data_IF_538816322865
#
_entry.id   IF_538816322865
#
_cell.length_a   1.000
_cell.length_b   1.000
_cell.length_c   1.000
_cell.angle_alpha   90.00
_cell.angle_beta   90.00
_cell.angle_gamma   90.00
#
_symmetry.space_group_name_H-M   'P 1'
#
loop_
_entity.id
_entity.type
_entity.pdbx_description
1 polymer ?
#
# COMPACT_ATOMS: atom_id res chain seq x y z
N UNK A 1 29.93 15.55 -24.11
CA UNK A 1 29.55 17.03 -24.19
C UNK A 1 30.77 17.29 -23.58
N UNK A 2 31.53 18.52 -24.20
CA UNK A 2 33.36 19.01 -23.96
C UNK A 2 32.19 20.52 -23.10
N UNK A 3 32.91 21.33 -22.11
CA UNK A 3 32.61 22.05 -20.62
C UNK A 3 32.27 23.37 -22.50
N UNK A 4 32.91 23.53 -23.40
CA UNK A 4 32.57 24.55 -24.15
C UNK A 4 31.01 25.05 -24.73
N UNK A 5 30.66 23.73 -25.23
CA UNK A 5 29.15 23.88 -25.39
C UNK A 5 28.16 23.72 -24.53
N UNK A 6 28.51 23.97 -22.83
CA UNK A 6 27.50 23.72 -21.89
C UNK A 6 27.24 25.01 -21.58
N UNK A 7 28.66 25.88 -22.15
CA UNK A 7 28.37 27.98 -21.64
C UNK A 7 27.35 28.30 -22.60
N UNK A 8 27.51 27.63 -24.23
CA UNK A 8 26.27 27.96 -25.03
C UNK A 8 24.83 28.25 -24.98
N UNK A 9 24.42 27.35 -23.68
CA UNK A 9 23.13 26.77 -23.21
C UNK A 9 22.53 28.41 -22.73
N UNK A 10 21.28 28.84 -23.58
CA UNK A 10 20.63 29.37 -22.68
C UNK A 10 19.79 28.90 -21.77
N UNK A 11 19.98 29.78 -20.80
CA UNK A 11 19.30 29.38 -19.64
C UNK A 11 17.85 30.59 -19.21
N UNK A 12 16.90 30.06 -18.85
CA UNK A 12 15.83 30.99 -18.26
C UNK A 12 16.34 31.15 -16.63
N UNK A 13 16.49 32.33 -16.48
CA UNK A 13 16.61 32.82 -14.70
C UNK A 13 15.41 33.65 -14.38
N UNK A 14 14.36 33.64 -13.58
CA UNK A 14 13.39 33.77 -12.99
C UNK A 14 13.88 35.14 -12.42
N UNK A 15 12.82 36.06 -12.22
CA UNK A 15 13.65 36.92 -11.00
C UNK A 15 13.47 36.58 -9.89
N UNK A 16 14.57 37.45 -8.43
CA UNK A 16 14.40 36.51 -7.49
C UNK A 16 12.97 37.01 -6.82
N UNK A 17 12.16 37.44 -6.93
CA UNK A 17 11.36 37.17 -6.31
C UNK A 17 9.91 36.25 -6.68
N UNK A 18 10.58 35.96 -7.87
CA UNK A 18 9.66 34.29 -8.59
C UNK A 18 10.26 32.79 -7.88
N UNK A 19 11.65 33.40 -8.06
CA UNK A 19 12.68 32.47 -7.51
C UNK A 19 12.32 32.09 -6.30
N UNK A 20 11.84 32.82 -5.10
CA UNK A 20 11.63 32.82 -3.63
C UNK A 20 9.88 31.98 -3.85
N UNK A 21 9.42 32.78 -4.87
CA UNK A 21 7.92 32.16 -4.62
C UNK A 21 7.48 31.08 -5.20
N UNK A 22 8.50 30.26 -5.86
CA UNK A 22 8.30 29.06 -6.76
C UNK A 22 9.08 28.32 -5.19
N UNK A 23 10.26 28.46 -5.27
CA UNK A 23 10.55 27.77 -3.54
C UNK A 23 9.33 27.79 -2.08
N UNK A 24 9.05 28.58 -2.10
CA UNK A 24 7.73 28.37 -1.03
C UNK A 24 6.57 27.59 -1.74
N UNK A 25 6.73 27.81 -3.15
CA UNK A 25 5.31 26.92 -3.16
C UNK A 25 5.61 25.13 -3.30
N UNK A 26 6.85 24.97 -3.74
CA UNK A 26 7.29 23.55 -3.57
C UNK A 26 7.92 23.43 -2.38
N UNK A 27 8.14 23.84 -1.46
CA UNK A 27 8.60 24.10 -0.02
C UNK A 27 6.76 23.49 0.73
N UNK A 28 6.10 24.13 0.74
CA UNK A 28 4.95 23.52 1.54
C UNK A 28 4.20 22.18 0.40
N UNK A 29 4.35 22.37 -0.63
CA UNK A 29 3.61 20.73 -0.70
C UNK A 29 4.92 19.56 -0.62
N UNK A 30 6.26 19.81 -0.75
CA UNK A 30 6.90 19.07 0.22
C UNK A 30 6.52 19.04 2.36
N UNK A 31 6.29 19.87 2.42
CA UNK A 31 6.39 20.25 4.22
C UNK A 31 5.03 19.20 3.66
N UNK A 32 3.62 18.83 3.53
CA UNK A 32 2.81 18.48 3.26
C UNK A 32 2.66 17.21 3.01
N UNK A 33 3.71 16.59 2.28
CA UNK A 33 4.29 15.08 2.09
C UNK A 33 4.41 14.54 3.15
N UNK A 34 5.77 15.27 3.47
CA UNK A 34 6.10 15.01 4.71
C UNK A 34 5.50 15.03 6.22
N UNK A 35 4.75 15.60 6.41
CA UNK A 35 3.23 15.58 7.10
C UNK A 35 2.63 14.59 6.97
N UNK A 36 2.18 13.99 5.79
CA UNK A 36 1.22 12.59 5.87
C UNK A 36 2.20 11.85 5.81
N UNK A 37 3.30 11.54 5.46
CA UNK A 37 3.90 10.35 5.89
C UNK A 37 3.94 10.25 7.14
N UNK A 38 4.54 11.37 8.14
CA UNK A 38 4.71 11.16 9.40
C UNK A 38 3.24 10.26 9.92
N UNK A 39 2.19 10.83 9.59
CA UNK A 39 0.75 10.47 10.41
C UNK A 39 0.67 9.55 9.70
N UNK A 40 1.18 8.84 8.50
CA UNK A 40 0.99 7.34 8.55
C UNK A 40 1.79 6.62 8.79
N UNK A 41 3.14 6.60 9.34
CA UNK A 41 3.97 5.90 9.77
C UNK A 41 3.49 5.49 11.64
N UNK A 42 2.91 7.00 12.03
CA UNK A 42 2.10 7.05 13.31
C UNK A 42 0.75 5.73 13.56
N UNK A 43 0.16 5.94 12.23
CA UNK A 43 -0.85 5.07 12.08
C UNK A 43 -0.65 3.61 11.91
N UNK A 44 0.18 3.45 11.37
CA UNK A 44 1.03 1.85 11.06
C UNK A 44 1.67 1.59 12.70
N UNK A 45 2.06 2.15 13.35
CA UNK A 45 3.12 1.79 14.40
C UNK A 45 1.15 1.41 15.69
N UNK A 46 0.39 2.41 15.53
CA UNK A 46 -0.58 2.16 16.51
C UNK A 46 -1.33 1.28 15.93
N UNK A 47 -1.60 0.57 14.66
CA UNK A 47 -2.12 -0.43 14.35
C UNK A 47 -1.35 -1.86 14.68
N UNK A 48 -0.22 -1.58 14.17
CA UNK A 48 0.91 -2.85 14.79
C UNK A 48 0.50 -3.08 16.41
N UNK A 49 0.76 -1.79 16.93
CA UNK A 49 0.78 -2.12 18.78
C UNK A 49 -0.93 -2.61 19.59
N UNK A 50 -1.72 -2.23 18.68
CA UNK A 50 -3.05 -2.67 18.58
C UNK A 50 -3.26 -4.24 18.50
N UNK A 51 -2.62 -4.53 17.44
CA UNK A 51 -2.55 -6.17 17.13
C UNK A 51 -1.78 -6.60 18.12
N UNK A 52 -0.43 -6.04 18.09
CA UNK A 52 0.11 -6.88 19.19
C UNK A 52 -0.23 -6.85 20.72
N UNK A 53 -0.99 -6.40 20.77
CA UNK A 53 -1.49 -6.40 22.32
C UNK A 53 -2.47 -7.17 22.54
N UNK A 54 -3.32 -7.30 21.17
CA UNK A 54 -4.67 -7.78 21.14
C UNK A 54 -4.37 -9.61 20.59
N UNK A 55 -3.24 -10.08 20.07
CA UNK A 55 -2.83 -11.45 19.65
C UNK A 55 -1.82 -11.79 19.49
N UNK A 56 -0.95 -10.52 20.44
CA UNK A 56 0.63 -11.73 20.85
C UNK A 56 0.25 -11.60 22.36
N UNK A 57 -0.04 -10.21 22.71
CA UNK A 57 -0.04 -10.48 24.50
C UNK A 57 -1.27 -10.92 25.04
N UNK A 58 -2.22 -10.62 24.30
CA UNK A 58 -3.83 -11.32 24.36
C UNK A 58 -4.10 -10.64 25.79
N UNK A 59 -3.98 -9.24 25.62
CA UNK A 59 -4.44 -7.82 26.83
C UNK A 59 -5.98 -6.85 25.92
N UNK A 60 -6.22 -7.95 25.23
CA UNK A 60 -7.58 -7.57 24.51
C UNK A 60 -8.75 -7.20 25.71
N UNK A 61 -9.71 -5.95 25.40
CA UNK A 61 -10.46 -5.60 26.53
C UNK A 61 -11.30 -6.74 27.37
N UNK A 62 -11.71 -7.37 28.13
CA UNK A 62 -12.34 -8.66 29.03
C UNK A 62 -14.04 -7.48 28.93
N UNK A 63 -14.97 -8.36 29.29
CA UNK A 63 -16.18 -7.85 29.78
C UNK A 63 -16.18 -6.62 30.67
N UNK A 64 -15.66 -6.70 31.60
CA UNK A 64 -15.15 -5.11 31.98
C UNK A 64 -14.29 -4.06 31.53
N UNK A 65 -14.03 -4.39 30.60
CA UNK A 65 -12.57 -3.08 29.67
C UNK A 65 -11.26 -3.61 30.00
N UNK A 66 -11.15 -4.47 30.91
CA UNK A 66 -9.88 -4.59 31.57
C UNK A 66 -8.90 -5.81 30.43
N UNK A 67 -7.89 -5.60 30.81
CA UNK A 67 -6.87 -6.32 29.94
C UNK A 67 -6.96 -7.89 30.66
N UNK A 68 -7.29 -8.70 29.59
CA UNK A 68 -7.78 -10.32 29.40
C UNK A 68 -6.42 -10.36 30.36
N UNK A 69 -5.62 -10.38 29.61
CA UNK A 69 -4.68 -12.11 30.21
C UNK A 69 -3.77 -11.62 31.63
N UNK A 70 -3.84 -10.12 31.37
CA UNK A 70 -2.91 -9.34 32.72
C UNK A 70 -4.22 -9.10 33.75
N UNK A 71 -5.36 -9.14 33.70
CA UNK A 71 -6.13 -9.29 34.67
C UNK A 71 -6.63 -11.11 35.37
N UNK A 72 -5.90 -11.76 35.16
CA UNK A 72 -5.59 -13.41 35.28
C UNK A 72 -7.11 -14.10 34.38
N UNK A 73 -7.25 -13.38 32.79
CA UNK A 73 -8.07 -14.85 31.76
C UNK A 73 -7.21 -15.55 31.91
N UNK A 74 -8.12 -16.16 31.57
CA UNK A 74 -8.10 -18.21 31.78
C UNK A 74 -7.20 -18.51 30.31
N UNK A 75 -5.97 -18.86 30.40
CA UNK A 75 -5.27 -19.48 29.32
C UNK A 75 -5.07 -20.87 29.44
N UNK A 76 -5.10 -21.49 27.92
CA UNK A 76 -4.76 -22.67 28.02
C UNK A 76 -3.79 -22.84 26.83
N UNK A 77 -2.80 -23.76 27.13
CA UNK A 77 -1.63 -24.52 26.38
C UNK A 77 -1.88 -25.15 24.68
N UNK A 78 -1.50 -24.50 23.79
CA UNK A 78 -1.56 -24.75 22.56
C UNK A 78 -0.62 -25.54 22.21
N UNK A 79 -0.63 -27.10 21.58
CA UNK A 79 0.69 -27.58 21.12
C UNK A 79 0.78 -27.10 19.63
N UNK A 80 -0.25 -26.88 18.62
CA UNK A 80 0.11 -26.09 17.33
C UNK A 80 1.16 -24.61 17.42
N UNK A 81 0.86 -24.16 18.18
CA UNK A 81 1.58 -22.35 18.50
C UNK A 81 2.72 -22.87 19.29
N UNK A 82 2.80 -23.74 20.27
CA UNK A 82 3.68 -23.94 21.27
C UNK A 82 3.76 -22.96 22.19
N UNK A 83 2.86 -22.49 22.72
CA UNK A 83 2.64 -21.19 23.16
C UNK A 83 0.95 -20.87 24.39
N UNK A 84 0.54 -20.36 24.92
CA UNK A 84 -0.81 -20.43 25.79
C UNK A 84 -1.48 -19.29 24.98
N UNK A 85 -2.70 -19.66 24.56
CA UNK A 85 -3.98 -18.70 24.08
C UNK A 85 -5.16 -18.87 24.93
N UNK A 86 -5.89 -17.72 24.97
CA UNK A 86 -7.22 -17.46 25.46
C UNK A 86 -8.08 -18.84 25.49
N UNK A 87 -8.51 -19.29 26.50
CA UNK A 87 -9.27 -20.56 26.36
C UNK A 87 -10.41 -20.56 25.16
N UNK A 88 -11.08 -19.20 25.22
CA UNK A 88 -11.90 -19.14 24.10
C UNK A 88 -11.74 -19.30 22.71
N UNK A 89 -10.34 -19.44 22.11
CA UNK A 89 -9.76 -18.74 20.63
C UNK A 89 -9.37 -20.27 20.70
N UNK A 90 -9.10 -20.37 19.23
CA UNK A 90 -9.16 -21.84 18.62
C UNK A 90 -7.47 -21.56 17.65
N UNK A 91 -7.08 -22.32 17.06
CA UNK A 91 -5.92 -22.59 16.27
C UNK A 91 -6.44 -23.39 14.71
N UNK A 92 -6.71 -22.87 13.68
CA UNK A 92 -7.32 -23.00 12.89
C UNK A 92 -5.93 -23.80 11.27
N UNK A 93 -6.48 -23.81 10.43
CA UNK A 93 -5.38 -23.27 9.07
C UNK A 93 -5.75 -22.15 8.48
N UNK A 94 -4.38 -21.19 7.95
CA UNK A 94 -4.49 -20.73 7.58
C UNK A 94 -5.24 -20.59 5.78
N UNK A 95 -5.70 -21.54 5.15
CA UNK A 95 -6.63 -21.97 4.24
C UNK A 95 -8.26 -21.88 4.99
N UNK A 96 -8.65 -21.82 6.00
CA UNK A 96 -9.72 -21.89 6.41
C UNK A 96 -10.08 -20.14 6.53
N UNK A 97 -9.25 -18.87 6.80
CA UNK A 97 -8.95 -17.82 6.60
C UNK A 97 -8.97 -17.11 5.21
N UNK A 98 -8.13 -17.60 4.50
CA UNK A 98 -7.84 -17.37 3.03
C UNK A 98 -7.85 -18.19 2.09
N UNK A 99 -8.26 -18.05 0.87
CA UNK A 99 -7.79 -19.11 -0.47
C UNK A 99 -6.48 -18.77 -0.83
N UNK A 100 -5.23 -19.33 -0.86
CA UNK A 100 -4.24 -19.68 -1.45
C UNK A 100 -3.78 -19.49 -2.86
N UNK A 101 -3.66 -18.17 -3.52
CA UNK A 101 -3.48 -18.07 -5.01
C UNK A 101 -2.61 -18.06 -5.68
N UNK A 102 -1.78 -18.79 -6.25
CA UNK A 102 -0.34 -18.86 -6.74
C UNK A 102 -0.54 -17.39 -7.75
N UNK A 103 0.81 -17.01 -8.36
CA UNK A 103 1.11 -15.83 -9.32
C UNK A 103 1.65 -17.01 -10.40
N UNK A 104 1.81 -15.93 -11.90
CA UNK A 104 2.45 -16.72 -12.76
C UNK A 104 3.29 -15.56 -13.85
N UNK A 105 3.80 -16.04 -15.13
CA UNK A 105 4.88 -15.10 -15.90
C UNK A 105 4.56 -15.21 -16.71
N UNK A 106 3.66 -14.56 -17.98
CA UNK A 106 3.75 -15.15 -19.13
C UNK A 106 4.73 -15.24 -20.15
N UNK A 107 5.12 -15.47 -21.14
CA UNK A 107 5.96 -15.61 -21.72
C UNK A 107 6.77 -14.59 -21.93
N UNK A 108 8.30 -14.26 -21.64
CA UNK A 108 8.99 -13.04 -21.72
C UNK A 108 9.43 -13.18 -23.53
N UNK A 109 9.43 -14.41 -24.01
CA UNK A 109 10.06 -13.90 -25.57
C UNK A 109 8.74 -13.63 -26.59
N UNK A 110 7.19 -13.46 -26.11
CA UNK A 110 6.32 -12.60 -26.86
C UNK A 110 5.96 -11.59 -26.26
N UNK A 111 6.68 -10.25 -26.85
CA UNK A 111 6.26 -8.75 -25.98
C UNK A 111 4.80 -8.44 -26.16
N UNK A 112 3.67 -9.24 -26.93
CA UNK A 112 2.79 -9.07 -26.93
C UNK A 112 1.86 -9.12 -25.82
N UNK A 113 2.28 -10.08 -24.72
CA UNK A 113 1.62 -10.71 -23.69
C UNK A 113 2.14 -9.25 -22.65
N UNK A 114 2.93 -7.93 -22.35
CA UNK A 114 2.98 -7.29 -21.82
C UNK A 114 2.29 -5.70 -22.66
N UNK A 115 2.73 -4.73 -21.75
CA UNK A 115 1.87 -3.39 -21.63
C UNK A 115 0.47 -3.09 -21.88
N UNK A 116 0.00 -3.66 -22.00
CA UNK A 116 -1.65 -3.87 -21.60
C UNK A 116 -2.28 -3.28 -20.14
N UNK A 117 -3.74 -3.63 -20.26
CA UNK A 117 -4.62 -2.40 -18.63
C UNK A 117 -4.56 -3.94 -17.38
N UNK A 118 -4.31 -4.85 -17.85
CA UNK A 118 -3.98 -5.69 -16.69
C UNK A 118 -2.78 -5.95 -15.86
N UNK A 119 -3.15 -5.00 -14.66
CA UNK A 119 -1.93 -4.89 -13.44
C UNK A 119 -1.22 -6.19 -13.21
N UNK A 120 -0.30 -6.29 -13.22
CA UNK A 120 0.69 -7.47 -13.20
C UNK A 120 1.63 -6.92 -12.07
N UNK A 121 2.37 -7.94 -11.07
CA UNK A 121 2.66 -7.18 -9.93
C UNK A 121 3.83 -8.46 -9.91
N UNK A 122 5.28 -7.56 -9.29
CA UNK A 122 6.19 -8.74 -9.10
C UNK A 122 6.91 -8.36 -7.94
N UNK A 123 7.68 -9.22 -7.19
CA UNK A 123 8.72 -8.39 -5.63
C UNK A 123 8.86 -7.96 -6.30
N UNK A 124 10.02 -7.19 -6.97
CA UNK A 124 10.45 -5.28 -7.04
C UNK A 124 9.52 -4.59 -6.89
N UNK A 125 8.29 -4.82 -7.29
CA UNK A 125 7.30 -3.58 -7.06
C UNK A 125 7.04 -3.40 -5.16
N UNK A 126 6.93 -4.47 -5.19
CA UNK A 126 6.84 -4.70 -3.67
C UNK A 126 8.04 -4.07 -2.87
N UNK A 127 9.18 -4.13 -2.82
CA UNK A 127 10.27 -3.44 -2.64
C UNK A 127 10.86 -2.32 -2.69
N UNK A 128 9.96 -1.70 -4.31
CA UNK A 128 10.42 -0.69 -4.60
C UNK A 128 9.68 0.65 -3.61
N UNK A 129 8.13 0.21 -2.98
CA UNK A 129 7.33 0.51 -2.65
C UNK A 129 7.08 1.07 -1.18
N UNK A 130 7.33 2.13 -0.81
CA UNK A 130 6.82 2.72 0.72
C UNK A 130 5.62 2.80 1.14
N UNK A 131 4.64 1.79 0.94
CA UNK A 131 3.70 1.90 1.39
C UNK A 131 3.00 0.07 1.12
N UNK A 132 2.07 -0.01 2.47
CA UNK A 132 1.54 -1.16 2.67
C UNK A 132 0.69 -1.73 1.83
N UNK A 133 -0.06 -0.58 0.58
CA UNK A 133 -0.71 -0.37 -0.30
C UNK A 133 -0.26 -0.53 -1.45
N UNK A 134 -0.43 -1.60 -2.26
CA UNK A 134 -0.18 -1.58 -3.58
C UNK A 134 -1.39 -1.54 -4.61
N UNK A 135 -1.17 -0.33 -6.11
CA UNK A 135 -2.35 -0.38 -6.83
C UNK A 135 -2.17 -0.45 -8.10
N UNK A 136 -0.72 -0.47 -8.25
CA UNK A 136 -0.01 -0.80 -9.80
C UNK A 136 1.83 -1.04 -9.58
N UNK A 137 2.22 -1.96 -10.62
CA UNK A 137 3.63 -2.34 -10.71
C UNK A 137 3.97 -1.35 -11.87
N UNK A 138 5.40 -1.72 -12.38
CA UNK A 138 5.93 -0.97 -13.24
C UNK A 138 5.44 -1.41 -14.97
N UNK A 139 5.13 -2.58 -14.47
CA UNK A 139 4.74 -3.19 -15.84
C UNK A 139 3.52 -3.88 -15.87
N UNK A 140 2.23 -3.52 -16.73
CA UNK A 140 1.53 -4.48 -17.31
C UNK A 140 1.63 -5.49 -18.03
N UNK A 141 0.21 -6.62 -17.92
CA UNK A 141 0.04 -7.69 -18.90
C UNK A 141 -1.04 -7.28 -19.60
N UNK A 142 -1.03 -7.83 -21.41
CA UNK A 142 -2.11 -7.57 -21.52
C UNK A 142 -3.32 -8.75 -21.47
N UNK A 143 -4.57 -9.05 -22.08
CA UNK A 143 -5.40 -9.33 -22.14
C UNK A 143 -4.75 -11.36 -22.45
N UNK A 144 -4.34 -11.44 -24.01
CA UNK A 144 -3.50 -11.88 -24.38
C UNK A 144 -2.29 -12.71 -23.29
N UNK A 145 -1.64 -11.74 -22.81
CA UNK A 145 -0.96 -12.41 -21.89
C UNK A 145 -1.67 -12.68 -20.27
N UNK A 146 -2.20 -12.24 -19.93
CA UNK A 146 -3.11 -12.91 -18.90
C UNK A 146 -3.58 -14.38 -19.00
N UNK A 147 -4.67 -14.61 -20.42
CA UNK A 147 -4.86 -15.65 -20.91
C UNK A 147 -3.59 -16.82 -21.04
N UNK A 148 -2.26 -16.34 -20.93
CA UNK A 148 -1.36 -17.51 -21.44
C UNK A 148 -0.75 -18.09 -20.44
N UNK A 149 -1.34 -17.67 -19.30
CA UNK A 149 -0.52 -18.29 -18.67
C UNK A 149 -1.33 -18.55 -17.37
N UNK A 150 -0.90 -19.44 -16.12
CA UNK A 150 -1.91 -19.59 -14.83
C UNK A 150 -1.81 -18.70 -13.60
N UNK A 151 -1.87 -17.46 -14.02
CA UNK A 151 -2.15 -16.29 -13.31
C UNK A 151 -3.38 -15.96 -13.01
N UNK A 152 -3.52 -15.82 -11.63
CA UNK A 152 -5.26 -15.45 -10.76
C UNK A 152 -5.14 -14.03 -10.90
N UNK A 153 -6.11 -13.10 -11.30
CA UNK A 153 -6.97 -12.60 -10.83
C UNK A 153 -7.16 -12.10 -9.68
N UNK A 154 -6.64 -11.17 -9.18
CA UNK A 154 -7.03 -11.07 -7.09
C UNK A 154 -7.67 -9.91 -7.27
N UNK A 155 -9.25 -9.93 -6.20
CA UNK A 155 -9.29 -9.43 -6.08
C UNK A 155 -9.04 -8.23 -5.05
N UNK A 156 -9.79 -6.71 -4.87
CA UNK A 156 -8.97 -6.09 -4.14
C UNK A 156 -9.21 -6.57 -2.70
N UNK A 157 -8.24 -5.73 -2.00
CA UNK A 157 -7.31 -6.56 -0.50
C UNK A 157 -7.50 -7.87 -0.38
N UNK A 158 -7.04 -8.08 -1.68
CA UNK A 158 -6.11 -9.67 -1.72
C UNK A 158 -4.74 -8.91 -0.76
N UNK A 159 -4.36 -10.15 -0.19
CA UNK A 159 -2.91 -10.19 0.55
C UNK A 159 -1.56 -10.52 -0.45
N UNK A 160 -0.66 -9.72 -1.06
CA UNK A 160 0.46 -10.56 -1.71
C UNK A 160 1.56 -10.51 -0.90
N UNK A 161 1.96 -11.98 -0.56
CA UNK A 161 2.99 -12.07 0.26
C UNK A 161 3.94 -12.99 -1.06
N UNK A 162 5.60 -12.29 -0.99
CA UNK A 162 6.30 -12.97 -1.75
C UNK A 162 6.63 -14.67 -1.06
N UNK A 163 6.86 -15.59 -2.04
CA UNK A 163 7.56 -16.26 -1.23
C UNK A 163 8.57 -17.22 -2.28
N UNK A 164 9.44 -16.37 -2.30
CA UNK A 164 10.93 -16.50 -3.22
C UNK A 164 11.48 -15.26 -2.65
N UNK A 165 12.86 -15.10 -2.72
CA UNK A 165 14.11 -14.44 -2.47
C UNK A 165 13.27 -12.68 -3.26
N UNK A 166 13.15 -11.94 -1.95
CA UNK A 166 13.53 -11.70 -0.44
C UNK A 166 11.44 -12.73 0.15
N UNK A 167 11.62 -13.60 0.23
CA UNK A 167 10.96 -14.16 1.04
C UNK A 167 9.76 -12.87 2.35
N UNK A 168 8.62 -13.17 2.32
CA UNK A 168 8.24 -12.29 3.17
C UNK A 168 8.00 -10.36 3.18
N UNK A 169 8.11 -10.06 1.50
CA UNK A 169 7.34 -9.05 1.19
C UNK A 169 5.75 -8.72 1.29
N UNK A 170 5.52 -8.18 1.94
CA UNK A 170 3.83 -8.10 2.27
C UNK A 170 3.42 -6.89 1.88
N UNK A 171 2.04 -6.70 0.95
CA UNK A 171 1.42 -5.59 0.52
C UNK A 171 -0.42 -6.13 0.48
N UNK A 172 -1.25 -5.16 0.59
CA UNK A 172 -2.36 -5.60 0.15
C UNK A 172 -2.91 -5.09 -0.84
N UNK A 173 -3.40 -5.54 -1.86
CA UNK A 173 -3.96 -5.22 -3.09
C UNK A 173 -4.99 -3.91 -3.28
N UNK A 174 -4.77 -2.74 -3.81
CA UNK A 174 -6.09 -1.82 -3.81
C UNK A 174 -6.55 -1.58 -5.05
N UNK A 175 -6.32 -2.52 -5.95
CA UNK A 175 -6.83 -2.69 -7.70
C UNK A 175 -7.13 -4.18 -7.63
N UNK A 176 -8.15 -5.11 -8.57
CA UNK A 176 -8.34 -6.00 -9.54
C UNK A 176 -6.81 -6.08 -9.89
N UNK A 177 -6.04 -7.17 -9.75
CA UNK A 177 -4.28 -7.51 -10.08
C UNK A 177 -4.12 -8.95 -10.15
N UNK A 178 -2.75 -8.91 -11.04
CA UNK A 178 -1.98 -10.20 -10.96
C UNK A 178 -0.85 -10.08 -10.65
N UNK A 179 -0.52 -11.26 -10.45
CA UNK A 179 1.45 -11.31 -9.48
C UNK A 179 2.15 -12.25 -10.63
N UNK A 180 3.38 -12.18 -10.49
CA UNK A 180 4.05 -13.22 -10.87
C UNK A 180 4.45 -14.83 -10.17
N UNK A 181 5.01 -15.49 -10.40
CA UNK A 181 4.95 -17.08 -9.71
C UNK A 181 6.02 -16.67 -8.78
N UNK A 182 6.82 -15.51 -7.95
CA UNK A 182 7.42 -15.26 -6.68
C UNK A 182 6.44 -14.61 -5.98
N UNK A 183 5.09 -15.25 -5.91
CA UNK A 183 3.99 -15.01 -4.53
C UNK A 183 3.15 -16.28 -4.71
N UNK A 184 2.68 -16.30 -2.94
CA UNK A 184 2.02 -17.09 -2.80
C UNK A 184 0.54 -15.69 -2.34
N UNK A 185 -0.47 -15.57 -2.61
CA UNK A 185 -1.47 -14.70 -2.67
C UNK A 185 -2.75 -15.16 -1.89
N UNK A 186 -2.58 -14.63 -0.73
CA UNK A 186 -4.02 -14.62 0.03
C UNK A 186 -5.40 -14.05 -0.07
N UNK A 187 -6.27 -14.47 -0.80
CA UNK A 187 -7.73 -13.87 -0.82
C UNK A 187 -8.42 -14.03 0.17
N UNK A 188 -8.53 -13.42 1.45
CA UNK A 188 -9.33 -13.47 2.25
C UNK A 188 -11.14 -13.76 2.13
N UNK A 189 -11.62 -14.91 3.03
CA UNK A 189 -12.98 -15.73 2.55
C UNK A 189 -13.51 -14.26 3.44
N UNK A 190 -13.05 -13.98 4.37
CA UNK A 190 -14.19 -12.59 4.72
C UNK A 190 -13.31 -11.12 4.61
N UNK A 191 -13.70 -10.49 4.05
CA UNK A 191 -12.68 -9.33 3.81
C UNK A 191 -12.75 -8.29 4.66
N UNK A 192 -13.47 -8.48 5.93
CA UNK A 192 -12.98 -7.84 7.48
C UNK A 192 -11.62 -8.49 7.81
N UNK A 193 -11.49 -9.83 7.32
CA UNK A 193 -10.14 -10.78 7.58
C UNK A 193 -9.06 -9.86 7.22
N UNK A 194 -8.88 -8.90 6.26
CA UNK A 194 -7.99 -8.54 5.73
C UNK A 194 -6.58 -7.52 6.10
N UNK A 195 -7.12 -6.96 7.55
CA UNK A 195 -6.45 -6.23 8.26
C UNK A 195 -6.35 -7.04 9.29
N UNK A 196 -6.42 -8.05 9.72
CA UNK A 196 -5.78 -9.37 10.62
C UNK A 196 -4.70 -9.90 10.16
N UNK A 197 -5.02 -10.46 8.98
CA UNK A 197 -4.18 -11.02 8.04
C UNK A 197 -3.42 -10.97 7.82
N UNK A 198 -3.15 -9.20 6.97
CA UNK A 198 -1.70 -8.62 7.16
C UNK A 198 -0.86 -8.54 7.95
N UNK A 199 -1.27 -8.65 9.34
CA UNK A 199 -0.59 -8.42 10.40
C UNK A 199 0.19 -9.42 11.07
N UNK A 200 -1.25 -10.67 10.97
CA UNK A 200 -0.45 -11.72 11.31
C UNK A 200 -0.09 -12.94 10.72
N UNK A 201 0.76 -12.12 8.92
CA UNK A 201 1.31 -12.64 8.35
C UNK A 201 2.74 -12.15 8.27
N UNK A 202 2.72 -10.61 8.89
CA UNK A 202 3.63 -10.00 9.14
C UNK A 202 4.46 -10.16 10.34
N UNK A 203 3.67 -10.84 11.27
CA UNK A 203 4.29 -11.01 12.71
C UNK A 203 5.07 -12.39 12.79
N UNK A 204 3.93 -13.09 11.65
CA UNK A 204 4.83 -14.51 11.52
C UNK A 204 6.21 -14.76 10.32
N UNK A 205 6.54 -13.53 9.77
CA UNK A 205 7.43 -13.89 8.17
C UNK A 205 8.26 -14.78 8.91
N UNK A 206 9.00 -14.30 9.71
CA UNK A 206 10.01 -15.63 10.01
C UNK A 206 9.91 -17.00 10.08
N UNK A 207 8.49 -17.28 10.77
CA UNK A 207 7.85 -18.93 10.87
C UNK A 207 7.81 -19.31 9.53
N UNK A 208 6.96 -17.96 8.29
CA UNK A 208 7.20 -18.38 6.93
C UNK A 208 8.56 -18.54 5.63
N UNK A 209 9.42 -17.98 6.65
CA UNK A 209 10.68 -17.76 5.88
C UNK A 209 11.39 -19.64 5.93
N UNK A 210 10.78 -20.05 7.73
CA UNK A 210 11.39 -21.47 7.59
C UNK A 210 10.53 -22.46 6.81
N UNK A 211 9.19 -21.93 6.55
CA UNK A 211 8.89 -23.14 5.73
C UNK A 211 9.32 -23.30 4.28
N UNK A 212 10.20 -21.87 3.67
CA UNK A 212 11.10 -22.00 2.69
C UNK A 212 12.11 -22.69 2.34
N UNK A 213 11.91 -24.33 1.38
CA UNK A 213 12.73 -25.13 1.32
C UNK A 213 13.41 -24.86 -0.51
N UNK A 214 14.50 -26.28 -0.57
CA UNK A 214 15.16 -25.10 -1.37
C UNK A 214 16.43 -24.59 -1.02
N UNK A 215 17.85 -25.77 -1.61
CA UNK A 215 19.11 -25.26 -1.29
C UNK A 215 20.03 -23.86 -1.77
N UNK A 216 19.82 -23.16 -2.94
CA UNK A 216 20.29 -22.40 -3.71
C UNK A 216 18.89 -21.38 -3.98
N UNK A 217 17.76 -21.66 -4.27
CA UNK A 217 16.46 -20.82 -4.26
C UNK A 217 15.44 -21.21 -3.02
N UNK A 218 15.04 -20.80 -1.93
CA UNK A 218 14.19 -21.22 -0.89
C UNK A 218 12.90 -20.44 -1.86
N UNK A 219 11.82 -21.25 -1.26
CA UNK A 219 11.20 -21.04 -2.09
C UNK A 219 9.77 -21.76 -0.89
N UNK A 220 8.25 -20.77 -0.49
CA UNK A 220 7.70 -21.40 0.18
C UNK A 220 6.34 -21.88 -0.16
N UNK A 221 6.25 -23.52 -0.36
CA UNK A 221 5.10 -23.70 -1.15
C UNK A 221 3.74 -23.09 -0.34
N UNK A 222 2.48 -23.67 -1.61
CA UNK A 222 1.13 -23.76 -1.16
C UNK A 222 0.67 -24.54 -0.22
N UNK A 223 0.72 -25.24 -0.32
CA UNK A 223 0.61 -26.44 0.48
C UNK A 223 1.30 -26.27 2.08
N UNK A 224 2.30 -25.38 1.87
CA UNK A 224 3.09 -25.16 3.68
C UNK A 224 2.01 -24.11 4.21
N UNK A 225 1.74 -22.89 3.50
CA UNK A 225 0.91 -21.93 3.45
C UNK A 225 -0.67 -22.38 4.00
N UNK A 226 -0.87 -23.01 3.39
CA UNK A 226 -2.16 -23.74 3.40
C UNK A 226 -2.38 -24.40 4.96
N UNK A 227 -1.29 -25.20 5.38
CA UNK A 227 -1.47 -25.65 6.79
C UNK A 227 -0.92 -25.03 7.65
N UNK A 228 -0.49 -23.13 7.66
CA UNK A 228 0.42 -22.94 8.09
C UNK A 228 -0.98 -22.16 9.55
N UNK A 229 -0.77 -22.62 10.94
CA UNK A 229 -1.29 -22.37 11.78
C UNK A 229 -1.84 -20.53 12.27
N UNK A 230 -3.08 -20.44 12.56
CA UNK A 230 -3.76 -18.96 12.49
C UNK A 230 -4.92 -19.27 13.84
N UNK A 231 -4.28 -17.71 14.72
CA UNK A 231 -5.95 -17.88 15.81
C UNK A 231 -7.07 -17.41 15.14
N UNK A 232 -7.71 -18.03 15.63
CA UNK A 232 -9.19 -17.45 15.29
C UNK A 232 -9.76 -17.26 16.72
N UNK A 233 -10.39 -16.19 16.58
CA UNK A 233 -10.84 -15.35 18.37
C UNK A 233 -12.37 -16.26 18.28
N UNK A 234 -12.43 -16.52 19.48
CA UNK A 234 -13.49 -17.61 20.28
C UNK A 234 -15.02 -16.42 20.16
N UNK A 235 -14.80 -15.32 20.37
CA UNK A 235 -16.14 -14.14 20.62
C UNK A 235 -16.06 -13.34 19.47
N UNK A 236 -16.83 -13.24 18.19
CA UNK A 236 -17.78 -12.59 17.15
C UNK A 236 -17.64 -11.26 17.70
N UNK A 237 -18.02 -10.76 19.03
CA UNK A 237 -18.20 -9.21 19.31
C UNK A 237 -16.64 -8.47 19.30
N UNK A 238 -16.21 -9.45 19.88
CA UNK A 238 -14.75 -8.97 20.45
C UNK A 238 -13.90 -8.50 19.02
N UNK A 239 -14.30 -9.65 17.65
CA UNK A 239 -13.22 -9.66 16.95
C UNK A 239 -13.80 -8.30 16.08
N UNK A 240 -15.43 -8.19 15.97
CA UNK A 240 -15.81 -7.30 15.05
C UNK A 240 -15.14 -5.79 15.74
N UNK A 241 -14.95 -5.47 17.24
CA UNK A 241 -14.74 -4.23 17.64
C UNK A 241 -12.94 -4.40 17.23
N UNK A 242 -12.56 -5.21 16.79
CA UNK A 242 -11.28 -5.16 16.13
C UNK A 242 -10.85 -4.57 15.22
N UNK A 243 -11.64 -5.39 14.47
CA UNK A 243 -12.03 -4.83 12.94
C UNK A 243 -12.50 -3.70 12.43
N UNK A 244 -13.29 -3.39 13.64
CA UNK A 244 -13.49 -1.54 13.53
C UNK A 244 -12.50 -0.55 13.59
N UNK A 245 -12.11 -0.97 15.06
CA UNK A 245 -11.07 0.12 14.89
C UNK A 245 -10.29 -0.08 14.05
N UNK A 246 -9.81 -1.32 13.46
CA UNK A 246 -8.41 -1.49 12.54
C UNK A 246 -8.87 -0.82 11.25
N UNK A 247 -10.28 -1.19 11.02
CA UNK A 247 -10.68 -0.43 9.43
C UNK A 247 -10.45 1.49 9.43
N UNK A 248 -10.67 2.15 10.32
CA UNK A 248 -10.35 3.53 10.50
C UNK A 248 -9.11 4.09 10.33
N UNK A 249 -8.08 3.43 10.94
CA UNK A 249 -6.72 3.64 10.73
C UNK A 249 -6.66 2.70 9.61
N UNK A 250 -6.82 1.91 9.03
CA UNK A 250 -6.37 1.51 7.70
C UNK A 250 -7.07 2.33 6.55
N UNK A 251 -8.51 3.28 6.30
CA UNK A 251 -9.23 3.98 5.71
C UNK A 251 -7.94 5.01 5.70
N UNK A 252 -8.44 5.67 6.75
CA UNK A 252 -7.10 7.11 7.33
C UNK A 252 -5.49 6.82 6.35
N UNK A 253 -5.06 5.90 6.70
CA UNK A 253 -3.61 5.52 6.12
C UNK A 253 -3.98 5.46 4.73
N UNK A 254 -5.01 5.13 3.89
CA UNK A 254 -5.44 4.49 2.22
C UNK A 254 -5.07 5.66 2.20
N UNK A 255 -6.36 7.19 2.84
CA UNK A 255 -6.46 8.35 2.22
C UNK A 255 -5.44 9.20 2.26
N UNK A 256 -4.38 8.99 3.27
CA UNK A 256 -2.86 9.99 3.19
C UNK A 256 -2.21 9.17 2.12
N UNK A 257 -1.89 8.04 1.67
CA UNK A 257 -1.26 7.11 0.80
C UNK A 257 -1.80 7.54 -0.61
N UNK A 258 -3.01 7.78 -0.65
CA UNK A 258 -3.49 8.80 -2.40
C UNK A 258 -3.09 10.27 -2.21
N UNK A 259 -3.02 10.54 -1.37
CA UNK A 259 -2.80 12.09 -1.33
C UNK A 259 -1.34 12.36 -1.20
N UNK A 260 -0.26 11.58 -0.84
CA UNK A 260 0.75 11.87 -0.50
C UNK A 260 1.10 11.58 -2.43
N UNK A 261 0.48 10.83 -2.86
CA UNK A 261 1.02 9.98 -4.21
C UNK A 261 0.45 11.26 -5.67
N UNK A 262 -0.64 11.97 -5.32
CA UNK A 262 -1.37 12.74 -5.55
C UNK A 262 -0.07 14.34 -5.68
N UNK A 263 0.21 14.52 -4.27
CA UNK A 263 0.94 15.79 -4.31
C UNK A 263 2.35 15.31 -5.23
N UNK A 264 3.04 14.33 -4.46
CA UNK A 264 4.25 14.02 -5.55
C UNK A 264 4.37 13.62 -6.95
N UNK A 265 3.03 13.64 -7.30
CA UNK A 265 2.95 13.83 -9.06
C UNK A 265 3.11 15.45 -9.37
N UNK A 266 2.21 16.09 -8.85
CA UNK A 266 2.06 17.64 -8.70
C UNK A 266 3.03 18.39 -8.76
N UNK A 267 3.88 17.85 -8.08
CA UNK A 267 5.35 18.53 -7.27
C UNK A 267 6.76 18.51 -8.72
N UNK A 268 6.08 17.32 -9.33
CA UNK A 268 7.30 16.49 -10.32
C UNK A 268 7.12 17.20 -11.68
N UNK A 269 5.66 17.32 -11.49
CA UNK A 269 5.01 17.79 -12.82
C UNK A 269 5.37 19.22 -12.92
N UNK A 270 5.05 20.24 -11.95
CA UNK A 270 4.96 21.75 -11.36
C UNK A 270 6.72 22.38 -11.60
N UNK A 271 7.39 21.23 -10.93
CA UNK A 271 9.22 21.70 -11.21
C UNK A 271 9.65 22.26 -12.26
N UNK A 272 9.18 21.33 -13.48
CA UNK A 272 9.73 21.69 -15.06
C UNK A 272 9.36 22.65 -15.45
N UNK A 273 7.71 23.30 -14.88
CA UNK A 273 7.09 24.28 -15.81
C UNK A 273 7.41 25.16 -15.02
N UNK A 274 7.75 25.16 -13.95
CA UNK A 274 8.18 26.56 -13.19
C UNK A 274 9.46 26.60 -13.48
N UNK A 275 10.29 26.07 -13.64
CA UNK A 275 11.65 26.28 -13.37
C UNK A 275 12.26 27.04 -15.35
N UNK A 276 11.44 26.42 -16.35
CA UNK A 276 10.68 26.94 -17.73
C UNK A 276 10.31 28.48 -17.74
N UNK A 277 9.61 28.92 -16.83
CA UNK A 277 9.04 30.12 -17.05
C UNK A 277 7.78 29.94 -17.71
N UNK A 278 7.34 28.75 -17.93
CA UNK A 278 6.40 28.29 -18.85
C UNK A 278 4.52 28.23 -18.01
N UNK A 279 5.07 28.52 -16.61
CA UNK A 279 3.67 28.60 -15.73
C UNK A 279 4.66 29.38 -14.56
N UNK A 280 3.46 30.77 -14.15
CA UNK A 280 4.03 31.65 -13.01
C UNK A 280 3.26 31.42 -11.78
N UNK A 281 4.28 31.61 -10.78
CA UNK A 281 3.19 31.27 -9.44
C UNK A 281 3.04 32.82 -9.23
N UNK A 282 1.52 33.51 -8.83
CA UNK A 282 0.81 34.90 -8.53
C UNK A 282 0.57 34.63 -6.77
N UNK A 283 1.25 35.52 -6.40
CA UNK A 283 1.39 35.37 -4.65
C UNK A 283 -0.18 35.18 -4.58
N UNK A 284 -0.30 34.12 -3.65
CA UNK A 284 -2.16 33.82 -3.10
C UNK A 284 -2.66 34.94 -2.31
N UNK A 285 -4.08 35.34 -2.52
CA UNK A 285 -4.28 36.27 -1.45
C UNK A 285 -4.01 35.76 -0.39
N UNK A 286 -4.02 36.38 0.74
CA UNK A 286 -4.31 36.42 1.97
C UNK A 286 -5.28 35.42 2.48
N UNK A 287 -5.10 34.18 2.95
CA UNK A 287 -5.84 33.23 3.19
C UNK A 287 -6.76 31.90 2.24
N UNK A 288 -5.33 32.04 0.82
CA UNK A 288 -5.82 30.85 0.40
C UNK A 288 -5.08 29.50 0.63
N UNK A 289 -6.29 28.53 0.57
CA UNK A 289 -5.33 27.14 1.02
C UNK A 289 -4.46 26.85 -0.52
N UNK A 290 -4.01 25.98 -0.32
CA UNK A 290 -3.01 24.94 -0.91
C UNK A 290 -4.22 24.63 -2.78
N UNK A 291 -5.01 24.03 -1.98
CA UNK A 291 -5.77 23.52 -2.97
C UNK A 291 -6.29 25.10 -4.17
N UNK A 292 -6.53 26.17 -3.78
CA UNK A 292 -7.02 27.12 -4.88
C UNK A 292 -6.05 27.39 -5.40
N UNK A 293 -3.96 27.73 -4.54
CA UNK A 293 -3.14 27.94 -5.82
C UNK A 293 -3.49 26.77 -7.09
N UNK A 294 -3.10 25.79 -6.56
CA UNK A 294 -3.24 24.15 -7.51
C UNK A 294 -4.62 24.67 -8.79
N UNK A 295 -5.68 25.18 -8.00
CA UNK A 295 -6.63 25.32 -8.99
C UNK A 295 -6.60 26.21 -9.80
N UNK A 296 -5.77 27.38 -9.68
CA UNK A 296 -5.79 28.91 -10.55
C UNK A 296 -4.61 28.09 -11.62
N UNK A 297 -3.06 27.49 -11.54
CA UNK A 297 -2.54 26.76 -12.22
C UNK A 297 -2.64 26.10 -13.11
N UNK A 298 -3.84 24.65 -12.29
CA UNK A 298 -4.82 24.32 -13.49
C UNK A 298 -5.43 25.19 -14.55
N UNK A 299 -6.39 26.03 -13.57
CA UNK A 299 -6.70 27.10 -15.14
C UNK A 299 -6.08 27.49 -16.03
N UNK A 300 -4.95 28.08 -15.46
CA UNK A 300 -4.18 28.34 -16.72
C UNK A 300 -3.09 27.76 -17.73
N UNK A 301 -2.99 26.06 -17.39
CA UNK A 301 -2.61 24.96 -18.45
C UNK A 301 -4.25 24.58 -18.88
N UNK A 302 -4.79 25.21 -18.65
CA UNK A 302 -6.47 24.76 -19.51
C UNK A 302 -6.54 25.80 -20.57
N UNK A 303 -6.59 27.09 -20.53
CA UNK A 303 -6.25 27.92 -21.63
C UNK A 303 -5.43 28.49 -22.44
N UNK A 304 -3.77 27.77 -21.99
CA UNK A 304 -2.80 27.18 -23.16
C UNK A 304 -3.42 25.94 -23.97
N UNK A 305 -2.97 26.28 -25.08
CA UNK A 305 -3.53 24.89 -25.62
C UNK A 305 -2.65 23.83 -25.82
N UNK A 306 -2.62 23.25 -24.28
CA UNK A 306 -1.80 22.07 -24.10
C UNK A 306 -2.78 20.71 -24.16
N UNK A 307 -3.48 20.50 -25.55
CA UNK A 307 -4.40 19.08 -25.18
C UNK A 307 -3.64 17.51 -25.52
N UNK A 308 -3.31 17.51 -23.88
CA UNK A 308 -2.67 16.07 -23.73
C UNK A 308 -3.41 15.37 -22.04
N UNK A 309 -4.91 15.02 -22.33
CA UNK A 309 -4.99 14.07 -21.37
C UNK A 309 -5.41 14.58 -19.58
N UNK A 310 -5.72 15.44 -19.35
CA UNK A 310 -6.50 16.51 -18.49
C UNK A 310 -7.60 15.93 -18.02
N UNK A 311 -7.93 14.82 -18.79
CA UNK A 311 -9.93 14.72 -18.74
C UNK A 311 -10.08 13.59 -17.75
N UNK A 312 -9.30 13.03 -17.12
CA UNK A 312 -9.56 11.48 -16.28
C UNK A 312 -8.76 11.94 -14.98
N UNK A 313 -8.66 13.15 -14.33
CA UNK A 313 -8.94 13.63 -13.10
C UNK A 313 -10.32 14.10 -12.29
N UNK A 314 -11.28 13.38 -12.63
CA UNK A 314 -12.29 13.71 -11.76
C UNK A 314 -12.44 13.32 -10.39
N UNK A 315 -11.71 15.04 -9.53
CA UNK A 315 -11.72 15.08 -7.95
C UNK A 315 -13.19 14.48 -7.70
N UNK A 316 -13.73 13.52 -7.24
CA UNK A 316 -14.58 13.48 -6.54
C UNK A 316 -15.07 14.63 -5.37
N UNK A 317 -16.17 15.34 -5.59
CA UNK A 317 -16.30 16.52 -4.08
C UNK A 317 -16.54 15.34 -2.96
N UNK A 318 -16.14 15.71 -1.77
CA UNK A 318 -16.43 15.45 -0.69
C UNK A 318 -18.02 15.76 -0.52
N UNK A 319 -19.43 14.90 -0.46
CA UNK A 319 -20.23 15.13 0.02
C UNK A 319 -20.58 15.09 1.60
N UNK A 320 -20.57 16.53 2.17
CA UNK A 320 -20.64 16.66 3.35
C UNK A 320 -22.48 16.61 3.13
N UNK A 321 -23.36 15.66 3.85
CA UNK A 321 -24.64 15.82 3.83
C UNK A 321 -25.27 16.30 5.50
N UNK A 322 -26.06 17.19 5.55
CA UNK A 322 -26.30 18.00 6.26
C UNK A 322 -27.03 16.84 7.34
#
# INVERSE_FOLDING_TARGET
>A
TTPDRIKDITVFVPSIEEQRLIGKTLYSIDQKIQANRTINRNLEAMAKQLYDYWFVQFDFPDENGKPYKSSGGKMVWNEKLKREIPENWQVVNLVDFAEIKNGATPSTSDDANYGGDVIWITPKDLSDQQSKFIYQGQRNITEKGYNSCSTNLLPIDSILLSSRAPIGLVSIAKHELCTNQGFKNLVPVDIADCNYLYYYIRHHIKQIEQLGTGTTFKEVSREDLCGFPILKVGNNDLYKQWVSTTKDIFDKQLLLTKEIAVLTKQRDELLPLLMNGQVSVTQPAVNCDLLDVLVKIKRVLSSSNYSADVNNLKLAKPRWGS
#
